data_IF_422887625934
#
_entry.id   IF_422887625934
#
_cell.length_a   1.000
_cell.length_b   1.000
_cell.length_c   1.000
_cell.angle_alpha   90.00
_cell.angle_beta   90.00
_cell.angle_gamma   90.00
#
_symmetry.space_group_name_H-M   'P 1'
#
loop_
_entity.id
_entity.type
_entity.pdbx_description
1 polymer ?
#
# COMPACT_ATOMS: atom_id res chain seq x y z
N UNK A 1 -28.97 25.00 62.19
CA UNK A 1 -27.24 24.60 61.97
C UNK A 1 -26.78 23.66 60.72
N UNK A 2 -26.99 24.15 59.67
CA UNK A 2 -27.16 23.09 58.37
C UNK A 2 -25.55 22.65 58.07
N UNK A 3 -24.83 21.47 57.98
CA UNK A 3 -23.75 21.45 57.39
C UNK A 3 -23.67 21.16 56.02
N UNK A 4 -23.31 22.03 55.60
CA UNK A 4 -22.89 22.21 53.97
C UNK A 4 -21.64 20.92 53.99
N UNK A 5 -22.16 20.15 53.13
CA UNK A 5 -21.14 18.94 52.58
C UNK A 5 -20.37 19.49 51.07
N UNK A 6 -18.89 19.74 51.41
CA UNK A 6 -18.24 20.24 50.34
C UNK A 6 -17.69 19.15 49.66
N UNK A 7 -18.79 18.82 48.77
CA UNK A 7 -17.98 17.83 47.20
C UNK A 7 -16.41 18.02 46.49
N UNK A 8 -15.57 18.15 47.46
CA UNK A 8 -14.30 17.60 46.65
C UNK A 8 -14.34 17.15 45.22
N UNK A 9 -14.46 17.73 44.38
CA UNK A 9 -14.48 16.66 43.04
C UNK A 9 -12.89 16.23 43.06
N UNK A 10 -12.52 15.33 42.79
CA UNK A 10 -11.58 14.90 41.84
C UNK A 10 -11.24 15.21 40.67
N UNK A 11 -10.35 15.95 40.35
CA UNK A 11 -9.99 16.09 38.96
C UNK A 11 -9.30 14.88 38.83
N UNK A 12 -9.77 13.72 37.85
CA UNK A 12 -9.02 13.34 37.24
C UNK A 12 -8.02 13.90 36.44
N UNK A 13 -7.04 13.62 36.95
CA UNK A 13 -5.72 13.77 35.31
C UNK A 13 -5.89 13.18 34.52
N UNK A 14 -6.30 12.94 33.40
CA UNK A 14 -6.78 12.24 32.37
C UNK A 14 -5.25 12.09 31.71
N UNK A 15 -4.38 10.98 31.92
CA UNK A 15 -3.00 10.96 31.51
C UNK A 15 -2.73 10.67 30.15
N UNK A 16 -2.25 11.54 29.26
CA UNK A 16 -2.23 11.27 27.25
C UNK A 16 -1.13 10.57 27.72
N UNK A 17 -1.95 9.37 27.48
CA UNK A 17 -0.64 7.72 27.26
C UNK A 17 0.02 8.21 25.15
N UNK A 18 -0.34 9.70 24.86
CA UNK A 18 0.44 9.39 23.53
C UNK A 18 1.39 10.36 23.55
N UNK A 19 1.12 11.40 24.53
CA UNK A 19 2.51 11.88 24.60
C UNK A 19 3.46 11.13 25.61
N UNK A 20 2.51 10.37 26.53
CA UNK A 20 4.10 9.96 27.28
C UNK A 20 4.89 9.03 26.22
N UNK A 21 4.29 8.07 25.56
CA UNK A 21 4.73 7.30 24.12
C UNK A 21 6.23 8.77 23.75
N UNK A 22 5.05 9.54 23.15
CA UNK A 22 6.05 10.03 22.63
C UNK A 22 7.19 10.76 23.28
N UNK A 23 7.50 11.31 24.51
CA UNK A 23 8.52 11.04 25.13
C UNK A 23 9.41 10.14 25.73
N UNK A 24 8.16 9.49 25.83
CA UNK A 24 9.70 7.89 26.00
C UNK A 24 10.80 8.11 24.90
N UNK A 25 10.07 8.33 23.58
CA UNK A 25 11.17 8.35 22.87
C UNK A 25 11.56 9.42 21.84
N UNK A 26 11.19 10.46 21.96
CA UNK A 26 11.69 12.10 21.78
C UNK A 26 13.54 12.17 22.38
N UNK A 27 14.31 12.70 22.19
CA UNK A 27 15.37 12.97 22.50
C UNK A 27 16.52 11.91 22.71
N UNK A 28 16.31 10.51 21.85
CA UNK A 28 17.16 9.96 22.46
C UNK A 28 17.85 10.03 20.84
N UNK A 29 19.15 8.98 20.86
CA UNK A 29 19.72 8.66 19.79
C UNK A 29 19.67 7.49 19.08
N UNK A 30 19.44 7.00 18.16
CA UNK A 30 19.24 5.48 17.96
C UNK A 30 20.00 5.46 16.90
N UNK A 31 20.30 4.04 16.49
CA UNK A 31 21.31 3.61 15.24
C UNK A 31 19.91 2.71 14.20
N UNK A 32 20.20 3.32 12.90
CA UNK A 32 19.41 2.34 12.16
C UNK A 32 20.56 1.87 11.69
N UNK A 33 19.98 -0.02 11.44
CA UNK A 33 21.25 -1.39 11.34
C UNK A 33 21.47 -0.35 9.20
N UNK A 34 22.44 -1.06 9.42
CA UNK A 34 23.17 -1.13 7.95
C UNK A 34 21.85 -2.16 7.03
N UNK A 35 20.96 -1.49 6.03
CA UNK A 35 20.00 -2.23 5.11
C UNK A 35 20.42 -2.14 3.77
N UNK A 36 21.46 -2.07 3.34
CA UNK A 36 21.99 -2.39 2.36
C UNK A 36 22.28 -3.41 2.15
N UNK A 37 22.82 -4.25 2.62
CA UNK A 37 23.06 -6.15 1.90
C UNK A 37 21.64 -6.44 1.78
N UNK A 38 20.49 -6.06 2.28
CA UNK A 38 19.01 -6.33 2.13
C UNK A 38 18.66 -6.31 0.66
N UNK A 39 19.00 -5.00 0.28
CA UNK A 39 18.60 -4.61 -1.03
C UNK A 39 19.22 -4.74 -2.12
N UNK A 40 20.54 -3.91 -2.21
CA UNK A 40 21.74 -4.28 -3.16
C UNK A 40 22.35 -5.88 -3.48
N UNK A 41 21.96 -6.92 -2.91
CA UNK A 41 21.92 -7.87 -3.63
C UNK A 41 20.74 -8.50 -4.93
N UNK A 42 20.09 -7.25 -5.08
CA UNK A 42 19.12 -7.45 -5.99
C UNK A 42 19.72 -6.34 -7.02
N UNK A 43 18.76 -6.41 -8.38
CA UNK A 43 19.15 -5.52 -9.48
C UNK A 43 18.34 -3.89 -9.26
N UNK A 44 18.97 -2.59 -8.84
CA UNK A 44 18.16 -1.89 -8.78
C UNK A 44 19.27 -0.86 -9.72
N UNK A 45 18.39 -0.07 -11.14
CA UNK A 45 19.11 0.92 -11.43
C UNK A 45 17.47 1.81 -10.99
N UNK A 46 17.95 3.19 -11.85
CA UNK A 46 17.53 4.76 -11.44
C UNK A 46 17.37 4.55 -13.27
N UNK A 47 15.59 5.07 -13.91
CA UNK A 47 14.78 4.77 -15.22
C UNK A 47 16.17 5.69 -15.65
N UNK A 48 16.16 5.36 -17.11
CA UNK A 48 17.30 6.76 -17.82
C UNK A 48 15.89 7.95 -18.49
N UNK A 49 14.60 7.70 -18.20
CA UNK A 49 13.94 8.64 -18.11
C UNK A 49 13.87 9.81 -16.94
N UNK A 50 14.63 9.30 -15.83
CA UNK A 50 14.32 10.28 -14.36
C UNK A 50 14.30 11.83 -14.94
N UNK A 51 15.77 12.32 -15.60
CA UNK A 51 15.95 13.96 -15.71
C UNK A 51 14.91 14.19 -16.44
N UNK A 52 14.17 13.58 -17.64
CA UNK A 52 13.43 14.07 -18.63
C UNK A 52 11.54 13.75 -17.43
N UNK A 53 11.85 13.19 -16.69
CA UNK A 53 10.28 13.67 -15.92
C UNK A 53 10.52 14.49 -14.51
N UNK A 54 11.74 15.09 -14.83
CA UNK A 54 11.72 16.17 -13.43
C UNK A 54 10.52 17.58 -13.69
N UNK A 55 10.81 17.76 -14.80
CA UNK A 55 9.77 19.25 -15.39
C UNK A 55 8.52 18.88 -15.61
N UNK A 56 7.97 17.30 -15.87
CA UNK A 56 7.12 17.21 -15.92
C UNK A 56 6.26 16.84 -14.40
N UNK A 57 6.69 16.38 -13.50
CA UNK A 57 6.60 16.33 -12.05
C UNK A 57 6.53 17.68 -11.50
N UNK A 58 7.41 18.92 -12.02
CA UNK A 58 7.18 19.86 -11.14
C UNK A 58 5.76 20.70 -11.65
N UNK A 59 5.46 20.34 -13.11
CA UNK A 59 4.11 20.87 -13.68
C UNK A 59 2.95 20.48 -13.20
N UNK A 60 2.93 18.92 -13.19
CA UNK A 60 1.40 18.52 -12.21
C UNK A 60 1.34 18.75 -10.75
N UNK A 61 2.64 18.99 -10.02
CA UNK A 61 2.64 19.35 -8.53
C UNK A 61 2.13 20.98 -8.45
N UNK A 62 2.76 21.89 -9.53
CA UNK A 62 2.27 23.31 -9.82
C UNK A 62 0.74 23.80 -10.08
N UNK A 63 0.52 22.42 -10.91
CA UNK A 63 -1.41 22.57 -11.21
C UNK A 63 -2.22 22.06 -10.08
N UNK A 64 -1.61 21.42 -8.72
CA UNK A 64 -2.51 20.56 -8.11
C UNK A 64 -2.66 20.94 -6.77
N UNK A 65 -1.45 22.07 -6.23
CA UNK A 65 -0.38 22.85 -5.08
C UNK A 65 -0.37 24.01 -4.86
N UNK A 66 -1.12 25.17 -4.85
CA UNK A 66 -1.48 26.62 -4.61
C UNK A 66 -0.50 27.24 -3.07
N UNK A 67 -0.67 26.27 -2.40
CA UNK A 67 0.36 26.69 -0.95
C UNK A 67 1.74 26.35 -1.71
N UNK A 68 2.70 27.59 -1.89
CA UNK A 68 4.15 27.50 -2.22
C UNK A 68 4.88 26.98 -1.32
N UNK A 69 4.66 27.23 -0.17
CA UNK A 69 5.30 26.64 1.12
C UNK A 69 5.43 25.13 0.77
N UNK A 70 3.82 24.29 0.71
CA UNK A 70 3.61 23.12 0.66
C UNK A 70 4.46 22.63 -0.55
N UNK A 71 4.13 23.43 -1.83
CA UNK A 71 4.62 22.66 -3.24
C UNK A 71 6.06 22.65 -2.79
N UNK A 72 6.93 23.77 -2.19
CA UNK A 72 8.60 23.88 -1.99
C UNK A 72 8.98 22.58 -1.49
N UNK A 73 8.00 22.25 -0.36
CA UNK A 73 8.41 20.88 0.61
C UNK A 73 8.12 19.66 -0.70
N UNK A 74 7.14 19.40 -1.11
CA UNK A 74 6.70 18.37 -1.89
C UNK A 74 7.66 18.32 -2.94
N UNK A 75 8.21 19.10 -4.03
CA UNK A 75 9.59 19.15 -4.88
C UNK A 75 10.83 18.30 -4.16
N UNK A 76 11.14 18.82 -3.21
CA UNK A 76 11.70 17.94 -2.40
C UNK A 76 12.20 16.50 -2.47
N UNK A 77 10.18 15.93 -2.20
CA UNK A 77 10.22 14.85 -2.25
C UNK A 77 10.91 13.70 -3.61
N UNK A 78 11.55 14.71 -4.50
CA UNK A 78 10.94 14.14 -5.81
C UNK A 78 10.44 12.47 -6.51
N UNK A 79 9.45 12.72 -6.58
CA UNK A 79 8.46 12.19 -7.11
C UNK A 79 8.92 11.43 -8.73
N UNK A 80 9.81 12.13 -9.68
CA UNK A 80 10.62 11.81 -10.35
C UNK A 80 11.46 10.66 -9.96
N UNK A 81 11.98 10.82 -9.23
CA UNK A 81 13.07 9.86 -8.66
C UNK A 81 12.73 8.71 -8.04
N UNK A 82 11.21 8.78 -7.20
CA UNK A 82 10.69 7.80 -6.64
C UNK A 82 10.09 6.83 -7.61
N UNK A 83 9.13 7.38 -9.13
CA UNK A 83 9.53 6.12 -10.06
C UNK A 83 10.13 5.64 -10.86
N UNK A 84 10.72 6.39 -10.81
CA UNK A 84 12.35 6.16 -11.82
C UNK A 84 12.76 4.88 -11.08
N UNK A 85 12.89 5.02 -9.73
CA UNK A 85 13.18 3.17 -8.79
C UNK A 85 12.36 2.14 -8.40
N UNK A 86 11.22 2.82 -8.59
CA UNK A 86 10.01 1.68 -8.66
C UNK A 86 9.91 1.20 -9.88
N UNK A 87 10.02 1.56 -10.80
CA UNK A 87 9.55 1.30 -12.48
C UNK A 87 10.87 1.67 -13.70
N UNK A 88 12.25 0.83 -12.96
CA UNK A 88 13.25 1.36 -13.97
C UNK A 88 13.08 1.01 -15.18
N UNK A 89 12.32 0.28 -15.74
CA UNK A 89 12.36 -0.25 -17.09
C UNK A 89 11.25 0.07 -17.71
N UNK A 90 10.63 1.42 -17.03
CA UNK A 90 9.00 1.57 -17.78
C UNK A 90 9.79 2.52 -19.14
N UNK A 91 8.94 2.05 -20.19
CA UNK A 91 8.66 2.99 -20.70
C UNK A 91 8.27 4.63 -21.01
N UNK A 92 9.13 5.58 -21.00
CA UNK A 92 8.32 6.95 -21.10
C UNK A 92 7.17 7.40 -20.73
N UNK A 93 5.89 6.58 -21.51
CA UNK A 93 5.07 7.08 -21.51
C UNK A 93 4.07 6.74 -20.20
N UNK A 94 4.81 5.64 -20.04
CA UNK A 94 3.98 4.38 -18.45
C UNK A 94 4.68 4.75 -17.23
N UNK A 95 6.09 5.53 -17.48
CA UNK A 95 6.67 6.09 -16.53
C UNK A 95 5.81 6.91 -15.80
N UNK A 96 5.57 7.90 -16.77
CA UNK A 96 4.49 9.27 -16.46
C UNK A 96 3.17 9.10 -15.60
N UNK A 97 2.50 7.55 -16.36
CA UNK A 97 1.13 7.55 -15.54
C UNK A 97 1.64 6.63 -14.48
N UNK A 98 2.50 6.00 -13.62
CA UNK A 98 2.49 5.57 -12.73
C UNK A 98 3.49 6.53 -11.80
N UNK A 99 3.93 7.45 -12.26
CA UNK A 99 4.39 8.93 -11.50
C UNK A 99 3.49 9.50 -11.22
N UNK A 100 2.24 9.79 -11.90
CA UNK A 100 0.68 10.89 -11.91
C UNK A 100 0.59 9.61 -10.68
N UNK A 101 0.21 8.72 -10.50
CA UNK A 101 -0.27 7.58 -9.52
C UNK A 101 0.51 7.71 -8.47
N UNK A 102 1.67 8.05 -8.15
CA UNK A 102 2.29 8.08 -6.98
C UNK A 102 2.32 9.77 -6.32
N UNK A 103 1.95 10.50 -7.21
CA UNK A 103 1.68 12.32 -6.82
C UNK A 103 0.25 12.07 -6.34
N UNK A 104 -0.54 11.28 -7.13
CA UNK A 104 -1.87 11.53 -6.23
C UNK A 104 -1.61 10.47 -5.26
N UNK A 105 -1.59 9.72 -4.50
CA UNK A 105 -0.83 8.60 -3.48
C UNK A 105 -1.17 9.73 -2.16
N UNK A 106 0.23 10.02 -2.95
CA UNK A 106 0.63 11.22 -1.31
C UNK A 106 -0.44 12.38 -1.36
N UNK A 107 -0.63 12.99 -2.41
CA UNK A 107 -1.60 14.04 -2.43
C UNK A 107 -2.60 13.68 -1.53
N UNK A 108 -3.90 13.00 -1.76
CA UNK A 108 -4.61 11.88 -1.47
C UNK A 108 -4.56 11.44 -0.09
N UNK A 109 -3.24 11.34 0.66
CA UNK A 109 -3.05 10.98 1.66
C UNK A 109 -2.41 12.42 3.08
N UNK A 110 -2.15 12.97 2.09
CA UNK A 110 -1.59 14.20 3.02
C UNK A 110 -3.09 15.46 3.56
N UNK A 111 -4.16 14.99 2.15
CA UNK A 111 -5.53 15.84 2.85
C UNK A 111 -6.07 15.30 4.30
N UNK A 112 -5.57 13.92 4.19
CA UNK A 112 -6.65 13.33 5.51
C UNK A 112 -5.38 12.86 6.41
N UNK A 113 -4.10 12.92 6.28
CA UNK A 113 -3.29 12.27 7.14
C UNK A 113 -2.45 13.34 7.93
N UNK A 114 -2.15 14.13 7.15
CA UNK A 114 -0.93 15.35 7.60
C UNK A 114 -1.58 16.34 8.47
N UNK A 115 -0.86 17.05 9.44
CA UNK A 115 -1.25 18.19 10.63
C UNK A 115 -2.24 19.27 9.74
N UNK A 116 -2.16 19.50 8.70
CA UNK A 116 -2.46 20.64 7.85
C UNK A 116 -3.20 20.37 6.75
N UNK A 117 -3.71 18.87 6.85
CA UNK A 117 -4.11 18.31 6.00
C UNK A 117 -6.08 18.94 5.89
N UNK A 118 -6.38 18.91 4.75
CA UNK A 118 -8.29 19.71 4.78
C UNK A 118 -9.28 19.12 5.10
N UNK A 119 -8.29 18.23 5.20
CA UNK A 119 -10.00 17.07 6.15
C UNK A 119 -9.17 16.21 7.52
N UNK A 120 -8.18 16.46 7.96
CA UNK A 120 -7.67 16.24 8.80
C UNK A 120 -7.85 15.80 10.23
N UNK A 121 -8.94 17.01 10.55
CA UNK A 121 -9.70 17.32 11.61
C UNK A 121 -11.10 17.20 11.79
N UNK A 122 -11.66 16.99 10.50
CA UNK A 122 -13.34 16.53 10.17
C UNK A 122 -13.47 15.34 9.74
N UNK A 123 -13.78 14.60 10.56
CA UNK A 123 -14.24 12.99 10.18
C UNK A 123 -15.33 12.73 8.71
N UNK A 124 -16.31 13.93 9.19
CA UNK A 124 -17.97 13.66 8.14
C UNK A 124 -17.37 14.43 6.92
N UNK A 125 -16.64 14.96 6.80
CA UNK A 125 -15.81 15.84 5.51
C UNK A 125 -15.05 15.04 5.00
N UNK A 126 -14.21 14.58 5.74
CA UNK A 126 -13.25 13.36 5.26
C UNK A 126 -14.10 12.11 4.33
N UNK A 127 -15.21 11.72 5.02
CA UNK A 127 -16.22 10.49 4.52
C UNK A 127 -16.98 10.98 3.39
N UNK A 128 -17.23 12.20 2.91
CA UNK A 128 -17.55 12.58 1.63
C UNK A 128 -16.42 12.80 0.66
N UNK A 129 -15.28 13.43 1.04
CA UNK A 129 -13.93 13.09 -0.14
C UNK A 129 -14.23 11.98 -0.15
N UNK A 130 -13.70 10.20 0.63
CA UNK A 130 -13.74 9.65 0.47
C UNK A 130 -14.67 8.55 -0.53
N UNK A 131 -15.81 8.95 -0.36
CA UNK A 131 -16.78 8.46 -0.99
C UNK A 131 -16.79 9.50 -2.18
N UNK A 132 -17.09 10.04 -2.44
CA UNK A 132 -16.84 10.81 -4.08
C UNK A 132 -15.30 10.32 -4.81
N UNK A 133 -14.02 10.16 -4.18
CA UNK A 133 -13.05 9.19 -4.44
C UNK A 133 -13.02 7.79 -4.91
N UNK A 134 -13.86 6.89 -4.26
CA UNK A 134 -14.50 5.76 -4.91
C UNK A 134 -14.98 5.86 -6.08
N UNK A 135 -16.33 6.86 -6.21
CA UNK A 135 -17.19 6.80 -7.35
C UNK A 135 -16.40 7.14 -8.07
N UNK A 136 -15.93 7.93 -8.22
CA UNK A 136 -14.60 8.68 -9.19
C UNK A 136 -13.95 8.11 -9.99
N UNK A 137 -13.06 7.42 -8.90
CA UNK A 137 -12.41 6.06 -9.39
C UNK A 137 -12.95 4.71 -10.34
N UNK A 138 -14.04 4.73 -9.97
CA UNK A 138 -14.86 3.76 -10.49
C UNK A 138 -15.22 3.93 -11.93
N UNK A 139 -16.14 5.49 -12.27
CA UNK A 139 -16.10 6.05 -13.36
C UNK A 139 -14.72 6.33 -14.38
N UNK A 140 -14.26 6.62 -13.77
CA UNK A 140 -12.76 6.95 -14.23
C UNK A 140 -12.16 5.45 -15.05
N UNK A 141 -12.34 4.29 -13.76
CA UNK A 141 -11.79 3.06 -14.68
C UNK A 141 -12.59 2.67 -15.50
N UNK A 142 -14.45 3.14 -15.35
CA UNK A 142 -15.58 2.31 -16.47
C UNK A 142 -15.64 0.87 -15.72
N UNK A 143 -16.06 0.97 -14.41
CA UNK A 143 -16.35 -0.39 -13.81
C UNK A 143 -18.14 0.03 -13.36
N UNK A 144 -18.21 1.40 -13.07
CA UNK A 144 -19.35 2.02 -12.86
C UNK A 144 -21.11 1.52 -13.88
N UNK A 145 -20.98 1.31 -15.17
CA UNK A 145 -21.31 0.77 -16.16
C UNK A 145 -21.42 -0.27 -16.59
N UNK A 146 -20.68 -1.12 -16.28
CA UNK A 146 -20.39 -2.67 -16.58
C UNK A 146 -21.57 -3.66 -16.45
N UNK A 147 -21.95 -4.08 -16.93
CA UNK A 147 -22.94 -5.48 -17.12
C UNK A 147 -22.27 -6.81 -17.44
N UNK A 148 -21.10 -6.36 -17.29
CA UNK A 148 -19.50 -7.54 -17.54
C UNK A 148 -19.25 -7.96 -15.93
N UNK A 149 -20.41 -8.20 -14.55
CA UNK A 149 -19.64 -8.60 -13.52
C UNK A 149 -19.48 -9.96 -13.95
N UNK A 150 -17.76 -10.20 -14.27
CA UNK A 150 -17.77 -11.45 -14.61
C UNK A 150 -17.83 -12.35 -12.98
N UNK A 151 -18.38 -13.10 -12.34
CA UNK A 151 -18.32 -13.96 -10.73
C UNK A 151 -16.96 -13.79 -10.91
N UNK A 152 -16.91 -12.41 -9.91
CA UNK A 152 -15.54 -11.79 -9.36
C UNK A 152 -16.72 -12.52 -7.46
N UNK A 153 -15.34 -13.92 -7.31
CA UNK A 153 -16.01 -13.64 -5.71
C UNK A 153 -15.45 -12.76 -5.14
N UNK A 154 -16.66 -12.45 -4.20
CA UNK A 154 -16.78 -11.02 -3.26
C UNK A 154 -15.58 -11.11 -2.47
N UNK A 155 -14.72 -10.34 -2.03
CA UNK A 155 -13.81 -10.35 -1.00
C UNK A 155 -15.03 -11.00 0.00
N UNK A 156 -14.42 -12.29 1.11
CA UNK A 156 -15.20 -12.02 2.18
C UNK A 156 -14.62 -10.90 2.70
N UNK A 157 -15.28 -9.72 3.58
CA UNK A 157 -14.69 -8.59 4.15
C UNK A 157 -14.19 -9.54 5.49
N UNK A 158 -12.63 -9.46 5.52
CA UNK A 158 -12.46 -9.89 6.71
C UNK A 158 -11.85 -11.57 7.29
N UNK A 159 -12.13 -12.50 6.38
CA UNK A 159 -12.23 -13.60 6.59
C UNK A 159 -10.11 -14.53 6.52
N UNK A 160 -9.74 -13.73 5.88
CA UNK A 160 -8.47 -13.54 5.89
C UNK A 160 -7.71 -12.79 6.85
N UNK A 161 -8.42 -12.20 7.81
CA UNK A 161 -7.40 -12.00 9.13
C UNK A 161 -7.58 -12.75 9.96
N UNK A 162 -8.09 -13.63 9.96
CA UNK A 162 -7.64 -15.31 10.68
C UNK A 162 -5.98 -15.50 10.09
N UNK A 163 -6.19 -15.66 9.05
CA UNK A 163 -4.68 -15.98 8.28
C UNK A 163 -3.80 -14.68 8.76
N UNK A 164 -4.21 -13.61 8.43
CA UNK A 164 -3.07 -12.59 8.82
C UNK A 164 -2.69 -11.98 10.23
N UNK A 165 -3.67 -12.31 10.90
CA UNK A 165 -3.81 -12.61 12.66
C UNK A 165 -2.61 -13.93 13.33
N UNK A 166 -3.18 -14.90 12.86
CA UNK A 166 -2.28 -15.97 12.48
C UNK A 166 -0.91 -16.19 11.92
N UNK A 167 -0.73 -14.49 10.69
CA UNK A 167 0.65 -14.74 10.49
C UNK A 167 1.72 -14.14 11.53
N UNK A 168 1.00 -12.91 12.10
CA UNK A 168 1.45 -12.07 13.00
C UNK A 168 1.65 -12.71 14.57
N UNK A 169 0.62 -13.45 14.57
CA UNK A 169 0.72 -14.26 15.63
C UNK A 169 1.90 -15.83 15.45
N UNK A 170 2.30 -15.81 13.89
CA UNK A 170 3.20 -17.48 13.65
C UNK A 170 4.82 -16.42 13.77
N UNK A 171 4.46 -15.11 13.40
CA UNK A 171 5.84 -14.40 13.47
C UNK A 171 5.65 -13.76 14.92
N UNK A 172 5.25 -14.01 15.52
CA UNK A 172 5.55 -13.96 17.49
C UNK A 172 5.93 -15.17 17.97
N UNK A 173 4.98 -16.60 17.51
CA UNK A 173 5.35 -17.58 17.76
C UNK A 173 6.64 -18.46 17.04
N UNK A 174 6.96 -18.10 15.87
CA UNK A 174 8.61 -18.56 15.58
C UNK A 174 9.81 -18.22 16.04
N UNK A 175 9.48 -16.52 16.69
CA UNK A 175 10.05 -15.89 17.64
C UNK A 175 10.19 -16.20 19.50
N UNK A 176 9.48 -16.83 19.26
CA UNK A 176 9.54 -17.38 20.75
C UNK A 176 9.73 -18.89 20.69
N UNK A 177 10.00 -19.64 19.53
CA UNK A 177 10.30 -20.82 19.64
C UNK A 177 11.72 -21.53 18.73
N UNK A 178 12.05 -20.39 17.98
CA UNK A 178 13.91 -20.43 17.61
C UNK A 178 13.89 -21.63 16.42
N UNK A 179 12.91 -22.67 16.22
CA UNK A 179 12.77 -23.89 15.47
C UNK A 179 12.83 -23.81 14.03
N UNK A 180 13.99 -24.13 13.11
CA UNK A 180 13.87 -24.83 11.82
C UNK A 180 12.72 -25.48 11.10
N UNK A 181 11.67 -25.88 10.23
CA UNK A 181 10.79 -26.97 10.38
C UNK A 181 11.60 -28.08 9.15
N UNK A 182 11.78 -28.98 9.91
CA UNK A 182 12.37 -30.23 9.02
C UNK A 182 10.97 -30.90 9.10
N UNK A 183 11.17 -31.88 7.92
CA UNK A 183 10.15 -32.47 6.89
C UNK A 183 9.27 -33.99 7.72
N UNK A 184 8.19 -34.31 7.27
CA UNK A 184 7.76 -35.62 7.22
C UNK A 184 5.97 -35.30 6.79
N UNK A 185 5.16 -35.82 6.11
CA UNK A 185 5.33 -37.55 5.48
C UNK A 185 4.33 -37.97 5.10
N UNK A 186 3.28 -38.50 3.73
CA UNK A 186 2.63 -39.36 3.02
C UNK A 186 1.26 -39.29 3.86
N UNK A 187 0.31 -39.43 3.12
CA UNK A 187 -0.36 -40.36 2.29
C UNK A 187 -1.93 -40.40 1.55
N UNK A 188 -1.98 -41.24 0.22
CA UNK A 188 -3.02 -41.10 -0.26
C UNK A 188 -4.14 -41.39 -0.46
N UNK A 189 -5.36 -41.99 -1.29
CA UNK A 189 -6.73 -41.77 -1.10
C UNK A 189 -7.96 -42.04 -1.11
N UNK A 190 -9.21 -41.68 -1.45
CA UNK A 190 -10.34 -42.09 -1.64
C UNK A 190 -11.47 -41.53 -2.98
N UNK A 191 -12.29 -42.07 -3.20
CA UNK A 191 -12.92 -41.95 -4.90
C UNK A 191 -14.50 -41.61 -4.58
N UNK A 192 -15.16 -41.18 -5.28
CA UNK A 192 -16.41 -41.35 -5.92
C UNK A 192 -17.07 -40.27 -6.02
N UNK A 193 -17.93 -39.66 -7.05
CA UNK A 193 -18.67 -39.82 -7.96
C UNK A 193 -19.96 -39.48 -7.93
N UNK A 194 -20.83 -38.58 -8.65
CA UNK A 194 -22.18 -38.45 -9.37
C UNK A 194 -23.41 -37.97 -8.91
N UNK A 195 -23.80 -36.62 -9.38
CA UNK A 195 -25.59 -36.33 -9.42
C UNK A 195 -25.27 -35.62 -10.37
N UNK A 196 -26.91 -35.45 -11.59
CA UNK A 196 -26.60 -35.08 -12.73
C UNK A 196 -27.68 -34.15 -12.67
N UNK A 197 -27.61 -32.75 -13.54
CA UNK A 197 -28.97 -32.52 -14.88
C UNK A 197 -30.06 -31.75 -14.47
N UNK A 198 -30.43 -30.45 -14.75
CA UNK A 198 -31.73 -30.01 -14.85
C UNK A 198 -31.60 -28.49 -14.73
N UNK A 199 -31.37 -27.81 -16.09
CA UNK A 199 -32.54 -27.10 -16.34
C UNK A 199 -31.49 -26.14 -17.65
N UNK A 200 -32.69 -26.80 -18.90
CA UNK A 200 -31.79 -26.07 -20.10
C UNK A 200 -33.26 -25.53 -20.82
N UNK A 201 -33.66 -24.55 -20.72
CA UNK A 201 -35.00 -24.31 -21.39
C UNK A 201 -35.54 -22.47 -21.63
N UNK A 202 -34.30 -21.68 -21.65
CA UNK A 202 -34.57 -20.26 -21.55
C UNK A 202 -34.00 -19.14 -22.24
N UNK A 203 -32.98 -19.49 -23.22
CA UNK A 203 -32.67 -18.88 -24.38
C UNK A 203 -32.35 -19.21 -25.36
N UNK A 204 -33.49 -19.18 -26.18
CA UNK A 204 -33.71 -19.50 -27.11
C UNK A 204 -34.84 -18.50 -27.94
N UNK A 205 -35.06 -17.26 -27.00
CA UNK A 205 -36.27 -16.16 -27.11
C UNK A 205 -35.43 -14.95 -27.00
N UNK A 206 -34.12 -14.74 -27.03
CA UNK A 206 -33.77 -13.06 -26.91
C UNK A 206 -33.17 -12.88 -28.00
N UNK A 207 -32.66 -14.06 -28.80
CA UNK A 207 -31.65 -14.01 -29.73
C UNK A 207 -32.15 -13.34 -31.42
N UNK A 208 -33.13 -13.00 -31.21
CA UNK A 208 -34.10 -12.42 -32.11
C UNK A 208 -34.25 -11.18 -32.25
N UNK A 209 -34.38 -10.29 -30.83
CA UNK A 209 -33.82 -9.11 -30.50
C UNK A 209 -33.07 -8.26 -30.95
N UNK A 210 -31.87 -9.12 -31.09
CA UNK A 210 -30.73 -8.33 -31.11
C UNK A 210 -30.08 -7.70 -32.62
N UNK A 211 -30.73 -8.20 -33.81
CA UNK A 211 -30.51 -7.87 -34.98
C UNK A 211 -30.81 -6.25 -35.64
N UNK A 212 -31.80 -5.98 -35.12
CA UNK A 212 -32.22 -4.02 -35.43
C UNK A 212 -31.79 -3.27 -34.57
N UNK A 213 -30.93 -2.52 -34.53
CA UNK A 213 -30.70 -1.12 -34.21
C UNK A 213 -30.02 -0.52 -32.93
N UNK A 214 -28.41 -0.86 -32.88
CA UNK A 214 -27.63 0.24 -31.89
C UNK A 214 -26.84 1.16 -32.54
N UNK A 215 -27.23 2.16 -32.48
CA UNK A 215 -26.56 3.47 -32.92
C UNK A 215 -25.29 3.67 -31.89
N UNK A 216 -24.27 3.91 -32.38
CA UNK A 216 -22.58 4.12 -31.39
C UNK A 216 -23.12 4.95 -30.63
N UNK A 217 -22.81 4.32 -29.15
CA UNK A 217 -22.88 4.77 -27.99
C UNK A 217 -21.67 5.67 -27.92
N UNK A 218 -22.32 7.10 -27.13
CA UNK A 218 -22.01 8.58 -26.69
C UNK A 218 -20.88 8.08 -26.40
N UNK A 219 -19.28 8.25 -26.15
CA UNK A 219 -18.48 8.61 -25.23
C UNK A 219 -19.11 9.13 -24.08
N UNK A 220 -19.51 8.66 -22.71
CA UNK A 220 -19.68 9.10 -21.73
C UNK A 220 -18.17 9.32 -20.81
N UNK A 221 -18.34 10.67 -20.63
CA UNK A 221 -17.17 11.05 -19.85
C UNK A 221 -17.43 10.88 -18.06
N UNK A 222 -16.96 10.60 -17.28
CA UNK A 222 -17.47 10.69 -15.85
C UNK A 222 -17.56 11.99 -15.45
N UNK A 223 -18.17 12.89 -14.70
CA UNK A 223 -18.77 14.51 -14.65
C UNK A 223 -17.36 14.60 -13.93
N UNK A 224 -16.90 16.02 -13.84
CA UNK A 224 -15.75 16.69 -13.15
C UNK A 224 -16.34 16.04 -11.68
N UNK A 225 -14.55 15.90 -10.73
CA UNK A 225 -14.63 15.36 -9.30
C UNK A 225 -14.83 17.55 -9.05
N UNK A 226 -15.48 17.05 -7.72
CA UNK A 226 -15.67 18.63 -6.77
C UNK A 226 -14.08 19.00 -6.10
N UNK A 227 -13.33 17.84 -6.41
CA UNK A 227 -11.61 18.39 -6.05
C UNK A 227 -10.63 18.07 -6.72
N UNK A 228 -9.97 19.06 -6.72
CA UNK A 228 -8.16 18.99 -8.20
C UNK A 228 -7.99 17.69 -7.68
N UNK A 229 -7.30 17.20 -7.09
CA UNK A 229 -6.60 16.24 -6.43
C UNK A 229 -7.23 14.58 -7.05
N UNK A 230 -9.09 14.19 -6.67
CA UNK A 230 -9.78 13.55 -7.19
C UNK A 230 -9.39 13.48 -8.63
N UNK A 231 -10.38 14.63 -9.01
CA UNK A 231 -10.26 15.03 -10.46
C UNK A 231 -8.88 14.53 -11.30
N UNK A 232 -7.41 14.61 -10.46
CA UNK A 232 -6.15 14.39 -11.31
C UNK A 232 -6.13 13.05 -11.32
N UNK A 233 -6.72 12.18 -10.98
CA UNK A 233 -6.81 10.72 -11.39
C UNK A 233 -7.08 10.39 -12.23
N UNK A 234 -8.20 11.14 -13.40
CA UNK A 234 -8.65 11.09 -14.52
C UNK A 234 -7.74 10.16 -15.53
N UNK A 235 -6.67 11.43 -16.29
CA UNK A 235 -5.27 10.74 -16.70
C UNK A 235 -5.02 9.17 -16.60
N UNK A 236 -5.05 8.37 -15.60
CA UNK A 236 -4.58 7.44 -14.64
C UNK A 236 -5.65 6.68 -15.49
N UNK A 237 -7.16 6.63 -14.64
CA UNK A 237 -7.75 5.81 -15.23
C UNK A 237 -7.92 5.73 -16.65
N UNK A 238 -7.97 7.05 -17.93
CA UNK A 238 -8.44 6.61 -18.94
C UNK A 238 -7.20 5.99 -19.72
N UNK A 239 -5.61 5.98 -18.89
CA UNK A 239 -5.15 5.21 -19.65
C UNK A 239 -5.23 3.76 -19.38
N UNK A 240 -5.32 3.81 -17.93
CA UNK A 240 -5.55 2.23 -17.23
C UNK A 240 -7.55 1.27 -18.34
N UNK A 241 -8.15 2.07 -18.38
CA UNK A 241 -8.54 1.91 -19.65
C UNK A 241 -8.51 1.49 -20.97
N UNK A 242 -7.43 2.13 -21.45
CA UNK A 242 -6.86 1.57 -23.03
C UNK A 242 -5.73 0.24 -22.38
N UNK A 243 -5.23 0.32 -21.39
CA UNK A 243 -4.04 -0.50 -21.13
C UNK A 243 -4.59 -1.68 -20.59
N UNK A 244 -5.59 -1.69 -19.73
CA UNK A 244 -5.83 -2.89 -18.81
C UNK A 244 -6.93 -3.36 -19.33
N UNK A 245 -7.35 -5.16 -18.98
CA UNK A 245 -8.78 -6.03 -18.87
C UNK A 245 -9.76 -5.24 -17.99
N UNK A 246 -11.19 -5.51 -17.82
CA UNK A 246 -12.14 -5.00 -17.08
C UNK A 246 -11.83 -5.68 -15.87
N UNK A 247 -10.76 -6.92 -15.51
CA UNK A 247 -10.67 -7.41 -14.39
C UNK A 247 -9.25 -6.67 -13.90
N UNK A 248 -8.51 -6.41 -14.61
CA UNK A 248 -7.20 -5.37 -14.33
C UNK A 248 -7.72 -4.51 -13.70
N UNK A 249 -8.26 -3.42 -14.60
CA UNK A 249 -9.28 -2.32 -13.55
C UNK A 249 -9.84 -2.69 -12.18
N UNK A 250 -10.87 -3.80 -12.47
CA UNK A 250 -11.67 -3.98 -10.99
C UNK A 250 -10.62 -4.51 -10.22
N UNK A 251 -9.54 -5.14 -10.03
CA UNK A 251 -8.74 -5.69 -8.89
C UNK A 251 -7.57 -4.46 -8.66
N UNK A 252 -7.38 -3.37 -9.60
CA UNK A 252 -6.87 -2.46 -8.88
C UNK A 252 -7.33 -1.37 -8.06
N UNK A 253 -8.85 -1.74 -8.69
CA UNK A 253 -9.62 -0.50 -8.04
C UNK A 253 -10.28 -1.55 -6.74
N UNK A 254 -10.52 -2.02 -6.05
CA UNK A 254 -10.35 -3.59 -4.99
C UNK A 254 -9.27 -2.88 -4.04
N UNK A 255 -7.38 -2.29 -4.78
CA UNK A 255 -6.97 -2.26 -3.96
C UNK A 255 -6.48 -0.66 -3.62
N UNK A 256 -7.33 0.14 -4.77
CA UNK A 256 -7.70 0.95 -4.03
C UNK A 256 -8.95 1.85 -2.83
N UNK A 257 -9.70 0.77 -3.03
CA UNK A 257 -10.93 0.81 -2.04
C UNK A 257 -10.56 0.38 -0.84
N UNK A 258 -9.95 -0.81 -0.97
CA UNK A 258 -8.76 -1.04 0.75
C UNK A 258 -7.82 -0.19 1.20
N UNK A 259 -6.89 0.39 0.31
CA UNK A 259 -6.30 1.77 0.87
C UNK A 259 -7.12 3.05 1.18
N UNK A 260 -8.38 3.34 0.51
CA UNK A 260 -9.77 4.27 1.13
C UNK A 260 -10.03 4.05 2.11
N UNK A 261 -10.36 2.67 2.79
CA UNK A 261 -11.47 2.11 3.61
C UNK A 261 -10.28 2.25 4.82
N UNK A 262 -9.02 1.84 4.71
CA UNK A 262 -8.20 1.90 5.70
C UNK A 262 -7.76 2.80 6.57
N UNK A 263 -7.36 4.24 5.87
CA UNK A 263 -7.24 5.62 5.89
C UNK A 263 -8.88 6.20 6.96
N UNK A 264 -9.58 5.62 6.31
CA UNK A 264 -11.22 5.62 7.52
C UNK A 264 -10.27 5.57 9.10
N UNK A 265 -10.16 4.21 9.12
CA UNK A 265 -9.54 3.62 10.40
C UNK A 265 -8.66 4.19 10.94
N UNK A 266 -7.36 4.61 10.21
CA UNK A 266 -6.51 5.76 10.83
C UNK A 266 -6.87 6.81 11.48
N UNK A 267 -7.33 7.56 10.26
CA UNK A 267 -8.05 8.88 10.99
C UNK A 267 -8.97 8.85 11.93
N UNK A 268 -9.93 8.03 12.39
CA UNK A 268 -10.44 7.60 13.64
C UNK A 268 -10.05 7.15 15.09
N UNK A 269 -8.90 6.60 14.52
CA UNK A 269 -7.83 6.31 16.01
C UNK A 269 -6.99 7.63 16.27
N UNK A 270 -6.95 8.33 15.45
CA UNK A 270 -6.47 9.91 15.71
C UNK A 270 -6.70 10.56 16.35
N UNK A 271 -8.55 10.65 15.80
CA UNK A 271 -9.55 12.02 16.56
C UNK A 271 -10.20 11.31 17.57
N UNK A 272 -10.25 9.70 17.97
CA UNK A 272 -10.75 9.24 19.67
C UNK A 272 -9.27 9.28 20.11
N UNK A 273 -7.99 9.36 19.50
CA UNK A 273 -6.97 9.51 20.62
C UNK A 273 -6.14 8.61 20.82
N UNK A 274 -7.62 7.55 19.96
CA UNK A 274 -6.62 5.98 20.81
C UNK A 274 -5.21 5.75 20.14
N UNK A 275 -4.28 5.21 20.41
CA UNK A 275 -2.86 3.94 20.21
C UNK A 275 -3.48 3.06 19.81
N UNK A 276 -3.50 2.56 18.33
CA UNK A 276 -3.55 1.22 17.94
C UNK A 276 -2.22 0.37 18.57
N UNK A 277 -3.24 -0.69 18.77
CA UNK A 277 -2.29 -2.20 19.08
C UNK A 277 -1.39 -2.43 17.78
N UNK A 278 -0.07 -3.02 17.53
CA UNK A 278 0.64 -3.74 16.39
C UNK A 278 -0.27 -4.29 15.55
N UNK A 279 -1.21 -5.58 16.19
CA UNK A 279 -2.32 -6.14 15.34
C UNK A 279 -3.44 -4.91 14.31
N UNK A 280 -3.86 -4.03 15.22
CA UNK A 280 -4.46 -2.98 14.88
C UNK A 280 -3.70 -2.02 13.05
N UNK A 281 -2.65 -1.51 13.86
CA UNK A 281 -1.64 -1.11 12.53
C UNK A 281 -1.48 -1.84 11.36
N UNK A 282 -1.25 -3.02 12.17
CA UNK A 282 -0.73 -3.93 10.57
C UNK A 282 -2.22 -4.15 9.79
N UNK A 283 -3.23 -4.30 10.45
CA UNK A 283 -4.42 -4.36 9.59
C UNK A 283 -4.66 -2.84 8.58
N UNK A 284 -4.26 -2.01 9.79
CA UNK A 284 -4.56 -0.69 8.41
C UNK A 284 -3.13 -0.59 7.24
N UNK A 285 -1.83 -0.72 8.16
CA UNK A 285 -0.89 0.02 7.07
C UNK A 285 -0.89 -1.14 6.08
N UNK A 286 -1.12 -2.44 5.76
CA UNK A 286 -1.42 -3.19 4.95
C UNK A 286 -2.17 -2.32 3.55
N UNK A 287 -3.10 -1.81 3.94
CA UNK A 287 -4.04 -0.79 3.21
C UNK A 287 -3.36 0.73 2.80
N UNK A 288 -3.21 1.65 3.89
CA UNK A 288 -2.55 2.84 3.81
C UNK A 288 -1.07 2.77 3.10
N UNK A 289 -0.63 2.20 3.16
CA UNK A 289 0.81 2.26 2.52
C UNK A 289 0.70 2.16 1.20
N UNK A 290 -0.55 2.08 0.42
CA UNK A 290 -0.30 2.13 -0.93
C UNK A 290 0.41 1.03 -1.98
N UNK A 291 0.78 -0.05 -1.37
CA UNK A 291 1.94 -0.41 -1.77
C UNK A 291 1.31 -1.56 -2.96
N UNK A 292 0.33 -2.22 -2.70
CA UNK A 292 -0.64 -3.08 -3.47
C UNK A 292 -1.31 -2.03 -4.66
N UNK A 293 -1.15 -1.36 -4.66
CA UNK A 293 -1.69 -0.55 -5.93
C UNK A 293 -0.66 0.02 -6.92
N UNK A 294 0.69 -0.12 -6.34
CA UNK A 294 2.11 0.30 -6.80
C UNK A 294 1.96 -0.61 -7.69
N UNK A 295 2.31 -2.31 -6.98
CA UNK A 295 2.57 -3.31 -7.85
C UNK A 295 1.45 -3.52 -8.40
N UNK A 296 0.60 -3.33 -8.84
CA UNK A 296 -0.31 -3.28 -9.86
C UNK A 296 0.03 -2.79 -11.10
N UNK A 297 0.86 -1.67 -10.73
CA UNK A 297 1.43 -0.81 -12.17
C UNK A 297 2.82 -1.65 -12.97
N UNK A 298 3.13 -2.77 -12.35
CA UNK A 298 3.79 -3.82 -12.66
C UNK A 298 3.59 -4.41 -13.65
N UNK A 299 2.29 -4.56 -14.26
CA UNK A 299 1.35 -4.96 -15.28
C UNK A 299 1.34 -4.03 -17.10
N UNK A 300 1.27 -2.75 -16.39
CA UNK A 300 1.44 -1.54 -17.19
C UNK A 300 2.87 -1.54 -17.56
N UNK A 301 3.73 -1.46 -16.85
CA UNK A 301 4.91 -1.28 -17.06
C UNK A 301 5.69 -2.37 -18.21
N UNK A 302 4.92 -3.60 -18.02
CA UNK A 302 5.40 -4.64 -18.54
C UNK A 302 4.29 -5.53 -19.80
N UNK A 303 3.05 -4.51 -19.89
CA UNK A 303 2.32 -5.17 -20.84
C UNK A 303 1.60 -6.28 -20.40
N UNK A 304 1.68 -7.30 -19.40
CA UNK A 304 1.18 -8.02 -18.77
C UNK A 304 -0.26 -8.39 -19.48
N UNK A 305 -0.69 -9.09 -20.23
CA UNK A 305 -2.29 -9.51 -20.37
C UNK A 305 -2.24 -10.79 -20.06
N UNK A 306 -2.53 -11.80 -18.99
CA UNK A 306 -2.62 -13.07 -19.08
C UNK A 306 -4.09 -13.08 -18.36
N UNK A 307 -4.84 -13.91 -17.90
CA UNK A 307 -5.96 -14.69 -16.92
C UNK A 307 -5.60 -14.19 -16.00
N UNK A 308 -6.14 -12.69 -15.33
CA UNK A 308 -5.25 -12.20 -14.15
C UNK A 308 -6.13 -12.96 -12.50
N UNK A 309 -5.02 -12.84 -11.60
CA UNK A 309 -5.26 -13.86 -10.22
C UNK A 309 -3.99 -12.87 -9.58
N UNK A 310 -3.47 -12.11 -9.51
CA UNK A 310 -2.57 -11.91 -8.71
C UNK A 310 -2.86 -11.67 -7.03
N UNK A 311 -4.20 -11.00 -7.21
CA UNK A 311 -5.13 -10.96 -5.75
C UNK A 311 -5.52 -12.38 -5.36
N UNK A 312 -5.91 -12.92 -6.90
CA UNK A 312 -6.70 -14.25 -6.69
C UNK A 312 -6.01 -15.67 -7.09
N UNK A 313 -4.96 -15.73 -6.77
CA UNK A 313 -4.12 -16.45 -7.00
C UNK A 313 -2.70 -16.70 -5.48
N UNK A 314 -2.89 -18.07 -4.73
CA UNK A 314 -2.50 -17.58 -3.34
C UNK A 314 -1.31 -17.42 -3.30
N UNK A 315 -0.48 -17.79 -4.24
CA UNK A 315 1.32 -17.39 -4.27
C UNK A 315 1.65 -16.09 -4.82
N UNK A 316 1.10 -15.15 -5.68
CA UNK A 316 0.48 -13.74 -6.14
C UNK A 316 0.15 -13.17 -5.16
N UNK A 317 -0.36 -13.69 -4.58
CA UNK A 317 -0.91 -12.51 -3.46
C UNK A 317 -0.07 -12.67 -2.51
N UNK A 318 0.53 -13.70 -1.60
CA UNK A 318 1.65 -13.83 -1.00
C UNK A 318 2.74 -12.74 -0.93
N UNK A 319 3.38 -13.06 -2.57
CA UNK A 319 4.60 -12.36 -3.34
C UNK A 319 4.16 -10.74 -3.02
N UNK A 320 3.07 -10.39 -3.58
CA UNK A 320 2.32 -8.78 -3.10
C UNK A 320 2.61 -8.38 -1.74
N UNK A 321 1.83 -9.31 -0.65
CA UNK A 321 1.88 -8.96 0.91
C UNK A 321 3.29 -8.69 1.01
N UNK A 322 4.23 -9.81 1.19
CA UNK A 322 5.57 -9.52 1.39
C UNK A 322 6.23 -8.34 0.95
N UNK A 323 5.97 -8.26 -0.26
CA UNK A 323 6.46 -6.98 -0.77
C UNK A 323 5.83 -5.44 -0.05
N UNK A 324 4.55 -5.56 0.51
CA UNK A 324 4.35 -4.41 1.27
C UNK A 324 4.60 -4.36 2.75
N UNK A 325 4.93 -5.51 3.08
CA UNK A 325 5.67 -5.29 4.94
C UNK A 325 7.16 -4.99 4.28
N UNK A 326 7.53 -5.87 3.71
CA UNK A 326 9.33 -5.31 2.97
C UNK A 326 9.14 -3.25 3.13
N UNK A 327 8.32 -2.88 2.41
CA UNK A 327 8.09 -1.27 2.03
C UNK A 327 7.99 -0.80 3.30
N UNK A 328 6.83 -1.36 3.81
CA UNK A 328 6.49 -0.48 5.00
C UNK A 328 7.68 -0.80 6.42
N UNK A 329 8.26 -1.78 6.40
CA UNK A 329 9.11 -1.98 7.70
C UNK A 329 10.35 -1.37 7.68
N UNK A 330 10.87 -0.80 6.20
CA UNK A 330 11.88 -0.49 5.54
C UNK A 330 11.28 1.19 5.90
N UNK A 331 10.48 1.66 4.81
CA UNK A 331 9.73 2.63 5.42
C UNK A 331 10.19 3.33 6.52
N UNK A 332 8.94 2.66 7.69
CA UNK A 332 8.48 3.26 9.32
C UNK A 332 10.17 3.51 9.86
N UNK A 333 11.38 2.31 9.87
CA UNK A 333 12.69 2.84 10.32
C UNK A 333 13.12 4.03 9.48
N UNK A 334 13.02 4.23 8.09
CA UNK A 334 13.41 5.40 7.64
C UNK A 334 12.70 6.73 7.83
N UNK A 335 11.77 6.52 7.90
CA UNK A 335 10.92 8.26 8.29
C UNK A 335 10.75 8.25 9.79
N UNK A 336 11.04 7.71 10.63
CA UNK A 336 11.06 7.64 11.73
C UNK A 336 10.93 8.77 12.12
N UNK A 337 12.59 9.38 12.09
CA UNK A 337 13.05 11.35 12.01
C UNK A 337 11.66 12.02 12.12
N UNK A 338 11.14 12.22 10.31
CA UNK A 338 10.35 12.58 10.41
C UNK A 338 9.11 12.87 10.98
N UNK A 339 8.38 11.34 11.55
CA UNK A 339 7.20 10.67 12.16
C UNK A 339 7.46 11.55 13.14
N UNK A 340 8.40 11.46 14.68
CA UNK A 340 8.65 11.82 15.57
C UNK A 340 8.65 13.56 16.09
N UNK A 341 9.02 14.10 14.73
CA UNK A 341 8.96 15.75 14.64
C UNK A 341 7.79 16.15 14.59
N UNK A 342 7.02 15.44 13.52
CA UNK A 342 5.61 15.50 13.05
C UNK A 342 4.66 14.92 14.17
N UNK A 343 4.78 14.45 15.29
CA UNK A 343 3.75 13.86 16.65
C UNK A 343 3.47 12.52 15.86
N UNK A 344 3.78 12.03 14.64
CA UNK A 344 2.92 10.59 14.25
C UNK A 344 3.35 9.64 14.68
N UNK A 345 2.93 9.40 16.18
CA UNK A 345 3.77 7.76 16.89
C UNK A 345 2.33 6.28 16.31
N UNK A 346 1.96 6.58 14.94
CA UNK A 346 1.00 5.60 14.46
C UNK A 346 1.82 4.70 13.57
N UNK A 347 2.74 4.47 13.85
CA UNK A 347 3.68 4.02 13.51
C UNK A 347 4.49 2.79 13.77
N UNK A 348 5.15 1.84 13.24
CA UNK A 348 5.55 0.48 13.69
C UNK A 348 6.24 0.63 14.73
N UNK A 349 7.62 1.66 14.51
CA UNK A 349 8.59 1.55 15.79
C UNK A 349 8.21 2.21 16.72
N UNK A 350 7.25 3.57 16.60
CA UNK A 350 6.27 4.02 18.46
C UNK A 350 5.59 2.73 18.88
N UNK A 351 5.13 2.14 17.83
CA UNK A 351 4.10 1.19 18.81
C UNK A 351 4.42 0.20 19.12
N UNK A 352 5.84 -0.28 18.75
CA UNK A 352 6.34 -1.67 19.27
C UNK A 352 7.64 -1.18 20.57
N UNK A 353 7.63 0.39 20.67
CA UNK A 353 8.22 1.03 22.30
C UNK A 353 7.65 -0.09 23.29
N UNK A 354 6.56 0.05 23.20
CA UNK A 354 5.64 -0.78 24.64
C UNK A 354 6.18 -2.19 25.05
N UNK A 355 6.47 -2.96 23.68
CA UNK A 355 6.44 -4.38 23.30
C UNK A 355 8.08 -4.66 23.86
N UNK A 356 8.74 -4.10 23.07
CA UNK A 356 10.34 -4.40 23.35
C UNK A 356 10.68 -3.49 24.23
N UNK A 357 10.35 -2.15 25.05
CA UNK A 357 10.88 -2.28 26.18
C UNK A 357 11.91 -0.48 26.04
N UNK A 358 12.27 -0.43 24.67
CA UNK A 358 12.81 0.80 24.33
C UNK A 358 12.67 0.69 22.57
N UNK A 359 13.21 2.34 21.81
CA UNK A 359 13.33 2.24 20.85
C UNK A 359 13.97 1.76 19.86
N UNK A 360 15.76 1.66 20.72
CA UNK A 360 16.70 0.85 19.88
C UNK A 360 16.09 -0.56 19.68
N UNK A 361 15.48 -1.66 20.73
CA UNK A 361 14.98 -2.71 20.34
C UNK A 361 13.59 -2.90 19.91
N UNK A 362 13.04 -2.44 19.55
CA UNK A 362 11.90 -1.80 18.71
C UNK A 362 12.85 -1.56 16.96
N UNK A 363 13.93 -0.86 16.62
CA UNK A 363 14.14 -0.95 15.43
C UNK A 363 14.77 -2.07 15.45
N UNK A 364 16.02 -2.42 16.37
CA UNK A 364 16.45 -4.30 15.79
C UNK A 364 15.39 -5.02 15.71
N UNK A 365 14.42 -5.43 16.21
CA UNK A 365 13.40 -6.06 15.92
C UNK A 365 12.75 -5.78 14.95
N UNK A 366 12.20 -4.70 14.07
CA UNK A 366 12.22 -4.33 12.94
C UNK A 366 12.85 -4.62 12.00
N UNK A 367 14.21 -4.48 12.36
CA UNK A 367 15.61 -5.06 11.04
C UNK A 367 15.64 -6.78 11.31
N UNK A 368 14.98 -7.23 12.41
CA UNK A 368 14.53 -8.72 11.76
C UNK A 368 13.67 -9.44 11.31
N UNK A 369 12.52 -8.62 11.40
CA UNK A 369 10.80 -8.85 10.64
C UNK A 369 11.45 -8.25 9.36
N UNK A 370 11.70 -7.71 8.95
CA UNK A 370 12.71 -7.01 7.31
C UNK A 370 13.21 -8.29 6.67
N UNK A 371 14.23 -8.73 7.76
CA UNK A 371 15.03 -9.65 6.89
C UNK A 371 14.47 -11.34 6.85
N UNK A 372 13.00 -11.78 7.73
CA UNK A 372 12.26 -12.71 7.67
C UNK A 372 11.06 -12.57 6.13
N UNK A 373 10.58 -11.10 5.93
CA UNK A 373 9.68 -10.68 4.86
C UNK A 373 10.41 -10.96 3.80
N UNK A 374 11.56 -10.40 3.33
CA UNK A 374 12.65 -10.95 2.61
C UNK A 374 12.90 -12.09 2.04
N UNK A 375 13.20 -13.28 3.12
CA UNK A 375 13.26 -14.66 3.26
C UNK A 375 11.72 -15.23 2.42
N UNK A 376 10.81 -14.58 2.95
CA UNK A 376 9.63 -15.51 3.03
C UNK A 376 9.29 -15.12 1.89
N UNK A 377 9.39 -13.73 1.31
CA UNK A 377 9.33 -13.91 -0.66
C UNK A 377 10.50 -14.31 -1.23
N UNK A 378 11.84 -14.27 -1.00
CA UNK A 378 12.23 -15.26 -1.91
C UNK A 378 12.26 -16.48 -2.18
N UNK A 379 11.73 -17.05 -0.44
CA UNK A 379 10.80 -18.66 -0.89
C UNK A 379 10.08 -19.02 -1.81
N UNK A 380 9.21 -17.77 -1.38
CA UNK A 380 7.68 -18.21 -2.54
C UNK A 380 7.71 -17.87 -4.05
N UNK A 381 8.64 -17.08 -4.31
CA UNK A 381 9.54 -16.73 -5.49
C UNK A 381 9.91 -17.96 -6.32
N UNK A 382 10.82 -18.37 -5.58
CA UNK A 382 11.62 -19.96 -5.62
C UNK A 382 10.41 -20.98 -6.17
N UNK A 383 9.52 -20.74 -5.07
CA UNK A 383 8.74 -21.85 -4.84
C UNK A 383 7.76 -22.04 -6.33
N UNK A 384 7.21 -20.44 -6.70
CA UNK A 384 6.40 -20.50 -8.20
C UNK A 384 7.35 -20.80 -9.51
N UNK A 385 8.62 -20.14 -9.28
CA UNK A 385 9.46 -20.62 -10.85
C UNK A 385 9.58 -21.98 -10.72
N UNK A 386 9.61 -23.34 -9.69
CA UNK A 386 10.05 -24.69 -9.78
C UNK A 386 9.10 -25.63 -9.76
N UNK A 387 7.87 -25.19 -9.43
CA UNK A 387 6.54 -25.66 -9.05
C UNK A 387 5.76 -25.57 -10.41
N UNK A 388 4.77 -26.62 -10.71
CA UNK A 388 4.01 -26.76 -12.36
C UNK A 388 3.04 -25.13 -12.03
N UNK A 389 3.66 -24.11 -12.95
CA UNK A 389 2.65 -22.97 -13.57
C UNK A 389 1.11 -23.06 -13.44
N UNK A 390 0.60 -23.03 -12.60
CA UNK A 390 -1.14 -22.39 -12.11
C UNK A 390 -1.21 -20.84 -12.46
N UNK A 391 -0.57 -20.27 -12.49
CA UNK A 391 -1.04 -18.69 -12.46
C UNK A 391 -1.75 -18.10 -13.23
N UNK A 392 -1.74 -18.91 -15.20
CA UNK A 392 -2.20 -18.84 -16.11
C UNK A 392 -1.20 -17.57 -16.52
N UNK A 393 -0.16 -16.88 -16.12
CA UNK A 393 0.51 -16.35 -16.38
C UNK A 393 1.73 -16.81 -17.44
N UNK A 394 2.44 -16.42 -18.36
CA UNK A 394 3.93 -16.60 -19.23
C UNK A 394 4.54 -17.18 -17.93
N UNK A 395 5.38 -18.18 -18.02
CA UNK A 395 7.06 -18.00 -17.41
C UNK A 395 7.58 -16.81 -17.48
N UNK A 396 7.80 -16.32 -18.66
CA UNK A 396 8.05 -14.57 -19.03
C UNK A 396 7.92 -13.73 -17.97
N UNK A 397 6.47 -13.66 -17.99
CA UNK A 397 5.06 -12.76 -17.58
C UNK A 397 5.80 -12.74 -16.19
N UNK A 398 5.44 -14.31 -15.26
CA UNK A 398 6.08 -14.42 -13.77
C UNK A 398 6.92 -13.83 -13.10
N UNK A 399 8.20 -14.10 -14.16
CA UNK A 399 9.94 -13.32 -13.79
C UNK A 399 9.94 -12.09 -13.94
N UNK A 400 8.67 -11.50 -14.78
CA UNK A 400 8.47 -9.97 -15.06
C UNK A 400 8.15 -9.75 -13.60
N UNK A 401 7.20 -10.05 -13.25
CA UNK A 401 6.31 -10.05 -12.08
C UNK A 401 6.68 -10.24 -10.73
N UNK A 402 7.35 -10.89 -10.57
CA UNK A 402 8.48 -11.23 -9.70
C UNK A 402 9.88 -10.50 -9.15
N UNK A 403 10.72 -10.16 -10.62
CA UNK A 403 11.41 -9.12 -10.67
C UNK A 403 10.77 -7.76 -10.30
N UNK A 404 9.55 -7.22 -10.63
CA UNK A 404 9.06 -5.82 -10.93
C UNK A 404 9.02 -5.96 -9.17
N UNK A 405 8.49 -6.76 -7.97
CA UNK A 405 8.23 -6.80 -6.57
C UNK A 405 9.56 -6.12 -6.31
N UNK A 406 10.64 -6.94 -6.51
CA UNK A 406 11.82 -6.60 -5.96
C UNK A 406 12.18 -5.22 -6.17
N UNK A 407 12.06 -4.95 -7.83
CA UNK A 407 12.39 -3.63 -8.08
C UNK A 407 11.85 -2.32 -7.42
N UNK A 408 10.23 -2.67 -7.11
CA UNK A 408 9.36 -1.58 -6.15
C UNK A 408 9.95 -1.22 -5.02
N UNK A 409 10.45 -2.74 -3.94
CA UNK A 409 10.98 -2.23 -2.83
C UNK A 409 12.31 -1.52 -3.12
N UNK A 410 13.44 -2.13 -3.52
CA UNK A 410 14.72 -1.47 -3.81
C UNK A 410 14.99 0.08 -4.28
N UNK A 411 13.70 0.24 -5.03
CA UNK A 411 13.42 1.32 -5.71
C UNK A 411 13.13 2.36 -4.32
N UNK A 412 12.12 2.21 -3.41
CA UNK A 412 11.25 2.32 -2.57
C UNK A 412 12.77 3.05 -1.52
N UNK A 413 13.52 1.74 -1.15
CA UNK A 413 14.84 2.29 -0.30
C UNK A 413 15.70 3.03 -1.11
N UNK A 414 15.95 2.98 -2.05
CA UNK A 414 17.30 4.16 -2.69
C UNK A 414 16.05 5.59 -2.89
N UNK A 415 15.39 5.61 -3.44
CA UNK A 415 14.86 6.70 -2.94
C UNK A 415 14.36 7.82 -1.58
N UNK A 416 14.46 6.42 -0.41
CA UNK A 416 14.35 6.50 0.86
C UNK A 416 15.38 7.31 1.47
N UNK A 417 16.71 7.08 0.90
CA UNK A 417 18.22 7.17 1.43
C UNK A 417 18.33 8.93 1.03
N UNK A 418 17.61 9.11 -0.19
CA UNK A 418 17.80 10.51 -1.28
C UNK A 418 16.87 11.66 -0.76
N UNK A 419 15.47 10.99 -0.50
CA UNK A 419 14.58 12.39 -0.69
C UNK A 419 14.53 13.16 0.87
N UNK A 420 14.17 14.64 0.00
CA UNK A 420 14.21 15.57 0.93
C UNK A 420 12.91 15.44 2.23
N UNK A 421 11.81 14.50 1.69
CA UNK A 421 10.76 13.86 3.11
C UNK A 421 11.52 13.75 3.72
N UNK A 422 12.67 12.52 4.12
CA UNK A 422 12.95 12.23 5.41
C UNK A 422 14.11 12.66 5.93
N UNK A 423 14.68 13.95 5.11
CA UNK A 423 15.85 14.64 5.54
C UNK A 423 17.33 13.67 5.77
N UNK A 424 17.36 12.53 4.94
CA UNK A 424 18.52 11.47 5.66
C UNK A 424 19.63 11.85 4.88
N UNK A 425 19.62 12.13 3.49
CA UNK A 425 20.69 13.04 2.92
C UNK A 425 22.01 13.43 3.21
N UNK A 426 21.63 14.68 4.20
CA UNK A 426 22.64 14.67 4.93
C UNK A 426 23.57 13.80 6.30
N UNK A 427 23.31 12.63 6.44
CA UNK A 427 23.23 11.54 7.19
C UNK A 427 24.72 11.35 6.53
N UNK A 428 25.72 10.70 7.45
CA UNK A 428 26.59 10.07 7.02
C UNK A 428 26.65 8.77 6.59
N UNK A 429 26.83 8.41 5.98
CA UNK A 429 25.84 6.86 5.56
C UNK A 429 27.53 5.74 5.54
N UNK A 430 28.55 6.52 5.70
CA UNK A 430 30.05 5.37 5.25
C UNK A 430 30.02 4.01 5.74
N UNK A 431 29.73 3.81 6.42
CA UNK A 431 29.82 2.28 7.29
C UNK A 431 28.31 1.70 6.89
N UNK A 432 27.47 1.97 5.77
CA UNK A 432 25.97 2.16 5.95
C UNK A 432 24.95 1.54 6.95
N UNK A 433 25.26 1.78 8.35
CA UNK A 433 24.10 1.87 9.20
C UNK A 433 24.71 3.57 9.68
N UNK A 434 23.46 4.10 10.43
CA UNK A 434 23.59 5.38 10.51
C UNK A 434 22.82 5.72 12.05
N UNK A 435 23.21 6.99 12.63
CA UNK A 435 22.64 7.21 13.84
C UNK A 435 21.38 8.28 13.47
N UNK A 436 20.51 8.26 13.84
CA UNK A 436 19.16 9.31 14.08
C UNK A 436 19.12 9.72 15.35
N UNK A 437 19.00 10.97 15.48
CA UNK A 437 18.27 11.90 17.03
C UNK A 437 16.83 12.51 16.70
N UNK A 438 16.26 11.55 17.62
CA UNK A 438 14.28 12.20 17.42
C UNK A 438 14.19 12.95 17.99
#
# INVERSE_FOLDING_TARGET
MGAEAKTTAKMEVKIDQRQLLLDSIRGKTVTIPNLRPIFEKYTGAVNPNYEAMIPVVNSRLESLVLNEKRLAKLKTADFALFASNWWPTAEFRELRIVTFLAIWLFLWDDALDEPTGEYADNFEAAQVYRSETEQFLADCLGLSTSTEISTVVTYPAFDNLKGFGLYVKKMLLEYFLGVSPEAKGTTKPSRGFFGSVKILGKQVKSAVRWTLGMKPAKKVFPPPSSHPIIESFRVIGDELKVAYTVEQRQNFFEDMKFYIATTETEQRYKLDGKIPTLEEYWEARMGTSAVAACLAMIELVHHIKGPYRSTNHPTLKTLSDESNIIVVIANDMLSLKKEIIQKQIDSLIPLSVPVYGGVQEAIDQAHIDLLAAVARFDAEAEKIMSEPNTTGMSDSELRLFVEGCRKCWVGNFNWSLCTGRYGLGAIDQKNGSFSLSL
#
